data_IF_441199215132
#
_entry.id   IF_441199215132
#
_cell.length_a   1.000
_cell.length_b   1.000
_cell.length_c   1.000
_cell.angle_alpha   90.00
_cell.angle_beta   90.00
_cell.angle_gamma   90.00
#
_symmetry.space_group_name_H-M   'P 1'
#
loop_
_entity.id
_entity.type
_entity.pdbx_description
1 polymer ?
#
# COMPACT_ATOMS: atom_id res chain seq x y z
N UNK A 1 -9.68 31.76 7.47
CA UNK A 1 -11.18 30.82 6.69
C UNK A 1 -10.26 30.16 5.74
N UNK A 2 -9.76 29.09 6.19
CA UNK A 2 -9.69 27.81 5.21
C UNK A 2 -11.14 26.54 5.24
N UNK A 3 -11.90 27.55 4.52
CA UNK A 3 -13.17 26.61 3.86
C UNK A 3 -12.95 25.96 2.78
N UNK A 4 -13.07 24.33 2.96
CA UNK A 4 -13.04 23.55 1.62
C UNK A 4 -14.26 23.48 1.69
N UNK A 5 -14.53 22.59 0.62
CA UNK A 5 -15.46 22.73 -0.47
C UNK A 5 -15.50 21.27 -1.35
N UNK A 6 -15.97 19.95 -1.14
CA UNK A 6 -15.99 19.06 -1.95
C UNK A 6 -16.96 18.77 -2.77
N UNK A 7 -16.80 17.80 -4.02
CA UNK A 7 -17.64 17.38 -4.93
C UNK A 7 -17.24 16.15 -5.34
N UNK A 8 -18.16 15.45 -5.33
CA UNK A 8 -18.60 13.73 -5.75
C UNK A 8 -19.49 13.59 -6.98
N UNK A 9 -18.79 13.02 -7.61
CA UNK A 9 -19.65 13.19 -9.42
C UNK A 9 -19.40 11.20 -9.50
N UNK A 10 -21.05 10.92 -9.29
CA UNK A 10 -20.67 9.40 -9.52
C UNK A 10 -20.80 9.21 -11.63
N UNK A 11 -19.55 7.90 -11.50
CA UNK A 11 -19.26 7.77 -12.76
C UNK A 11 -19.91 6.40 -13.51
N UNK A 12 -20.85 6.65 -14.60
CA UNK A 12 -21.56 5.21 -14.72
C UNK A 12 -20.49 4.42 -15.61
N UNK A 13 -20.19 3.23 -15.53
CA UNK A 13 -19.59 2.09 -16.25
C UNK A 13 -19.84 1.62 -17.30
N UNK A 14 -19.70 1.47 -18.33
CA UNK A 14 -19.98 0.42 -19.21
C UNK A 14 -19.08 -0.68 -19.69
N UNK A 15 -19.32 -1.67 -20.22
CA UNK A 15 -18.88 -2.66 -21.09
C UNK A 15 -18.29 -3.64 -20.16
N UNK A 16 -17.17 -4.48 -19.29
CA UNK A 16 -16.95 -5.23 -18.36
C UNK A 16 -16.80 -4.88 -17.23
N UNK A 17 -18.18 -4.52 -16.15
CA UNK A 17 -17.72 -4.00 -15.52
C UNK A 17 -17.82 -5.13 -14.27
N UNK A 18 -16.92 -4.71 -13.44
CA UNK A 18 -16.26 -5.52 -12.30
C UNK A 18 -17.45 -5.62 -11.19
N UNK A 19 -17.64 -6.70 -10.88
CA UNK A 19 -18.88 -6.83 -9.44
C UNK A 19 -18.22 -6.09 -8.39
N UNK A 20 -19.61 -5.61 -7.65
CA UNK A 20 -19.51 -5.42 -6.35
C UNK A 20 -18.39 -5.94 -5.25
N UNK A 21 -17.75 -5.36 -4.95
CA UNK A 21 -16.20 -5.97 -3.75
C UNK A 21 -15.76 -4.74 -3.02
N UNK A 22 -14.77 -5.68 -2.44
CA UNK A 22 -14.09 -4.55 -1.41
C UNK A 22 -12.94 -5.37 -0.83
N UNK A 23 -11.66 -4.68 -0.54
CA UNK A 23 -10.22 -5.25 -0.35
C UNK A 23 -9.66 -5.56 -1.51
N UNK A 24 -10.25 -4.65 -2.78
CA UNK A 24 -9.21 -4.61 -4.24
C UNK A 24 -8.71 -3.09 -3.83
N UNK A 25 -7.44 -3.37 -5.38
CA UNK A 25 -7.02 -1.82 -4.87
C UNK A 25 -7.43 -1.18 -6.26
N UNK A 26 -6.88 -0.01 -6.56
CA UNK A 26 -7.09 0.73 -7.68
C UNK A 26 -6.35 1.90 -8.08
N UNK A 27 -5.48 1.75 -8.82
CA UNK A 27 -4.33 2.82 -9.47
C UNK A 27 -4.60 3.08 -11.07
N UNK A 28 -3.92 4.74 -11.11
CA UNK A 28 -3.84 5.14 -12.38
C UNK A 28 -2.53 5.10 -12.40
N UNK A 29 -2.83 4.44 -13.92
CA UNK A 29 -1.77 4.34 -15.18
C UNK A 29 -1.25 5.38 -16.07
N UNK A 30 -0.19 5.64 -16.48
CA UNK A 30 0.32 6.79 -17.41
C UNK A 30 0.69 6.27 -18.10
N UNK A 31 0.29 5.76 -19.92
CA UNK A 31 0.99 5.62 -21.17
C UNK A 31 0.85 6.51 -22.00
N UNK A 32 1.42 6.98 -22.87
CA UNK A 32 2.00 7.31 -24.22
C UNK A 32 1.16 8.69 -24.02
N UNK A 33 0.87 8.68 -22.89
CA UNK A 33 0.24 10.41 -22.72
C UNK A 33 -1.78 9.80 -22.69
N UNK A 34 -1.59 9.20 -22.08
CA UNK A 34 -3.29 8.17 -22.09
C UNK A 34 -3.29 8.05 -20.54
N UNK A 35 -4.31 8.02 -20.05
CA UNK A 35 -4.67 7.44 -18.50
C UNK A 35 -5.82 6.51 -18.37
N UNK A 36 -5.43 5.37 -17.55
CA UNK A 36 -6.52 4.23 -17.31
C UNK A 36 -6.24 4.28 -16.07
N UNK A 37 -7.72 3.77 -15.22
CA UNK A 37 -7.51 3.17 -14.03
C UNK A 37 -7.51 1.92 -13.93
N UNK A 38 -6.21 0.94 -13.18
CA UNK A 38 -6.16 -0.42 -13.19
C UNK A 38 -7.30 -0.13 -11.94
N UNK A 39 -7.77 -1.42 -11.76
CA UNK A 39 -8.69 -2.40 -10.84
C UNK A 39 -8.38 -3.44 -10.94
N UNK A 40 -7.69 -4.37 -9.56
CA UNK A 40 -7.44 -5.66 -9.28
C UNK A 40 -7.71 -6.38 -8.14
N UNK A 41 -8.50 -7.37 -7.98
CA UNK A 41 -8.39 -8.36 -6.88
C UNK A 41 -9.63 -7.93 -5.98
N UNK A 42 -9.72 -8.12 -4.74
CA UNK A 42 -10.87 -8.08 -4.07
C UNK A 42 -11.93 -9.33 -3.73
N UNK A 43 -12.44 -9.06 -2.93
CA UNK A 43 -13.70 -10.19 -2.21
C UNK A 43 -14.87 -9.48 -2.39
N UNK A 44 -15.66 -10.31 -2.84
CA UNK A 44 -17.60 -10.18 -3.14
C UNK A 44 -18.21 -11.06 -2.33
N UNK A 45 -19.36 -11.17 -2.13
CA UNK A 45 -20.37 -12.10 -1.51
C UNK A 45 -20.43 -13.38 -2.40
N UNK A 46 -20.79 -14.11 -1.98
CA UNK A 46 -21.00 -15.85 -3.10
C UNK A 46 -21.93 -15.03 -3.68
N UNK A 47 -22.24 -15.18 -5.02
CA UNK A 47 -23.17 -15.15 -6.55
C UNK A 47 -24.36 -15.90 -5.71
N UNK A 48 -25.15 -15.29 -6.84
CA UNK A 48 -26.96 -15.57 -6.03
C UNK A 48 -27.63 -16.38 -6.34
N UNK A 49 -26.85 -17.15 -6.98
CA UNK A 49 -26.93 -18.89 -7.02
C UNK A 49 -26.79 -19.63 -6.41
N UNK A 50 -25.07 -19.59 -5.54
CA UNK A 50 -24.81 -19.99 -4.31
C UNK A 50 -25.26 -19.32 -2.79
N UNK A 51 -25.85 -18.09 -3.07
CA UNK A 51 -26.18 -17.53 -1.85
C UNK A 51 -27.24 -18.29 -1.07
N UNK A 52 -27.29 -18.50 0.17
CA UNK A 52 -28.65 -18.65 1.18
C UNK A 52 -28.38 -17.77 2.46
N UNK A 53 -29.36 -18.26 2.97
CA UNK A 53 -29.62 -16.83 4.24
C UNK A 53 -28.79 -17.39 5.40
N UNK A 54 -28.14 -18.69 5.50
CA UNK A 54 -27.22 -19.00 5.97
C UNK A 54 -25.63 -18.75 5.91
N UNK A 55 -25.32 -18.60 4.76
CA UNK A 55 -24.40 -18.50 3.82
C UNK A 55 -24.62 -16.75 3.38
N UNK A 56 -25.14 -16.04 4.06
CA UNK A 56 -25.61 -14.78 3.60
C UNK A 56 -24.36 -13.71 3.62
N UNK A 57 -23.55 -14.12 4.63
CA UNK A 57 -22.44 -12.88 4.59
C UNK A 57 -20.96 -14.13 4.14
N UNK A 58 -21.05 -14.98 3.81
CA UNK A 58 -19.83 -15.55 3.09
C UNK A 58 -19.66 -14.86 1.92
N UNK A 59 -17.88 -14.83 1.74
CA UNK A 59 -17.33 -13.99 0.89
C UNK A 59 -16.32 -15.05 0.56
N UNK A 60 -16.14 -14.48 -1.05
CA UNK A 60 -14.81 -15.07 -1.93
C UNK A 60 -13.98 -14.30 -2.62
N UNK A 61 -13.15 -14.87 -3.19
CA UNK A 61 -12.07 -13.59 -3.55
C UNK A 61 -12.89 -13.74 -4.79
N UNK A 62 -12.46 -12.60 -5.70
CA UNK A 62 -13.00 -12.11 -7.07
C UNK A 62 -12.12 -12.90 -7.90
N UNK A 63 -12.61 -13.34 -9.48
CA UNK A 63 -11.93 -13.51 -10.43
C UNK A 63 -10.87 -12.70 -10.51
N UNK A 64 -9.36 -13.26 -10.60
CA UNK A 64 -8.14 -12.95 -10.75
C UNK A 64 -8.14 -11.79 -12.07
N UNK A 65 -8.92 -11.38 -12.66
CA UNK A 65 -9.32 -10.03 -13.35
C UNK A 65 -8.36 -8.72 -13.33
N UNK A 66 -7.92 -8.61 -14.14
CA UNK A 66 -7.23 -6.83 -14.52
C UNK A 66 -8.52 -6.18 -15.29
N UNK A 67 -8.72 -5.47 -14.38
CA UNK A 67 -9.81 -4.06 -15.68
C UNK A 67 -8.91 -2.76 -15.65
N UNK A 68 -9.36 -2.71 -16.85
CA UNK A 68 -9.43 -1.34 -17.09
C UNK A 68 -10.24 -0.37 -17.35
N UNK A 69 -10.46 0.83 -16.88
CA UNK A 69 -11.04 1.72 -16.76
C UNK A 69 -11.04 3.17 -17.42
N UNK A 70 -10.97 3.40 -18.20
CA UNK A 70 -11.04 4.75 -18.76
C UNK A 70 -12.04 6.09 -17.98
N UNK A 71 -11.66 6.75 -17.39
CA UNK A 71 -12.77 7.78 -16.53
C UNK A 71 -12.83 9.07 -17.52
N UNK A 72 -13.00 9.30 -18.81
CA UNK A 72 -13.33 9.84 -19.32
C UNK A 72 -13.98 9.75 -20.18
N UNK A 73 -14.59 8.29 -20.51
CA UNK A 73 -15.58 7.63 -21.12
C UNK A 73 -16.51 6.68 -20.11
N UNK A 74 -15.95 6.39 -19.15
CA UNK A 74 -16.63 4.99 -18.51
C UNK A 74 -16.20 3.85 -18.86
N UNK A 75 -15.68 3.39 -20.09
CA UNK A 75 -15.26 2.17 -20.46
C UNK A 75 -14.67 1.17 -19.77
N UNK A 76 -15.14 0.58 -19.45
CA UNK A 76 -14.49 -0.92 -18.86
C UNK A 76 -14.11 -2.20 -19.53
N UNK A 77 -13.11 -2.75 -19.68
CA UNK A 77 -12.72 -3.93 -20.15
C UNK A 77 -12.03 -4.40 -19.15
N UNK A 78 -11.99 -6.44 -19.23
CA UNK A 78 -11.56 -7.46 -18.21
C UNK A 78 -10.19 -7.66 -19.23
N UNK A 79 -9.41 -8.12 -18.55
CA UNK A 79 -8.05 -8.70 -19.17
C UNK A 79 -7.69 -10.05 -17.90
N UNK A 80 -7.83 -11.02 -18.84
CA UNK A 80 -7.44 -12.46 -18.16
C UNK A 80 -5.74 -12.70 -18.52
N UNK A 81 -4.53 -12.59 -17.37
CA UNK A 81 -3.20 -12.39 -17.81
C UNK A 81 -3.25 -13.90 -16.94
N UNK A 82 -1.82 -14.69 -17.47
CA UNK A 82 -1.87 -16.44 -16.74
C UNK A 82 -1.31 -16.35 -15.86
N UNK A 83 -0.68 -15.42 -15.16
CA UNK A 83 0.42 -15.21 -13.92
C UNK A 83 -0.49 -15.19 -12.97
N UNK A 84 -1.57 -14.62 -13.32
CA UNK A 84 -2.79 -13.77 -12.14
C UNK A 84 -3.71 -15.82 -11.99
N UNK A 85 -3.45 -16.22 -11.40
CA UNK A 85 -3.92 -17.76 -11.26
C UNK A 85 -5.57 -17.52 -9.92
N UNK A 86 -4.30 -17.06 -8.92
CA UNK A 86 -5.95 -16.67 -7.58
C UNK A 86 -5.98 -15.72 -7.70
N UNK A 87 -7.49 -16.02 -7.11
CA UNK A 87 -8.02 -14.42 -6.15
C UNK A 87 -6.87 -13.96 -5.26
N UNK A 88 -7.11 -12.28 -4.73
CA UNK A 88 -6.57 -11.99 -4.11
C UNK A 88 -6.71 -10.78 -3.38
N UNK A 89 -6.62 -10.60 -2.12
CA UNK A 89 -7.80 -9.31 -1.52
C UNK A 89 -6.57 -8.90 -0.61
N UNK A 90 -6.91 -7.64 -0.10
CA UNK A 90 -5.87 -7.12 1.04
C UNK A 90 -4.71 -6.97 0.22
N UNK A 91 -4.33 -7.07 -0.76
CA UNK A 91 -2.99 -6.49 -1.45
C UNK A 91 -2.02 -5.52 -1.23
N UNK A 92 -1.39 -5.25 -1.37
CA UNK A 92 -1.01 -3.65 -1.33
C UNK A 92 -0.41 -3.39 -3.16
N UNK A 93 -0.63 -2.26 -3.29
CA UNK A 93 -0.26 -1.46 -4.98
C UNK A 93 0.04 -0.26 -5.26
N UNK A 94 1.12 -0.40 -6.04
CA UNK A 94 2.26 0.61 -5.87
C UNK A 94 2.08 1.19 -7.44
N UNK A 95 1.98 2.19 -7.90
CA UNK A 95 1.46 2.80 -9.43
C UNK A 95 2.97 3.62 -9.62
N UNK A 96 3.43 3.25 -10.64
CA UNK A 96 4.70 4.07 -11.57
C UNK A 96 4.25 4.01 -12.86
N UNK A 97 4.13 5.11 -13.56
CA UNK A 97 3.95 5.44 -15.11
C UNK A 97 3.29 4.58 -15.21
N UNK A 98 3.43 3.35 -16.60
CA UNK A 98 2.54 2.78 -17.23
C UNK A 98 2.31 0.84 -16.80
N UNK A 99 2.80 1.10 -14.73
CA UNK A 99 3.01 -0.53 -14.77
C UNK A 99 2.34 -0.32 -12.67
N UNK A 100 1.84 -0.74 -12.64
CA UNK A 100 1.08 -1.62 -10.88
C UNK A 100 2.13 -2.72 -10.65
N UNK A 101 2.41 -2.51 -9.32
CA UNK A 101 3.25 -4.07 -8.57
C UNK A 101 2.17 -3.77 -7.40
N UNK A 102 1.29 -5.23 -7.36
CA UNK A 102 0.84 -5.63 -6.58
C UNK A 102 1.63 -6.41 -5.60
N UNK A 103 1.69 -6.52 -4.76
CA UNK A 103 2.49 -6.91 -3.33
C UNK A 103 1.65 -7.71 -2.20
N UNK A 104 1.61 -9.04 -2.02
CA UNK A 104 1.30 -9.50 -0.66
C UNK A 104 -0.12 -9.89 -0.94
N UNK A 105 -0.67 -9.79 0.26
CA UNK A 105 -2.31 -9.68 -0.28
C UNK A 105 -2.58 -11.50 0.38
N UNK A 106 -3.83 -11.64 0.43
CA UNK A 106 -4.40 -12.99 0.96
C UNK A 106 -5.36 -13.80 0.21
N UNK A 107 -5.36 -14.64 0.23
CA UNK A 107 -6.18 -15.81 -0.46
C UNK A 107 -7.22 -16.36 0.53
N UNK A 108 -8.42 -16.75 -0.04
CA UNK A 108 -9.15 -16.66 1.35
C UNK A 108 -9.20 -18.45 0.93
N UNK A 109 -9.57 -19.26 -0.13
CA UNK A 109 -9.46 -20.60 -0.31
C UNK A 109 -8.52 -20.96 0.14
N UNK A 110 -7.30 -21.11 0.54
CA UNK A 110 -6.48 -21.29 0.71
C UNK A 110 -5.81 -20.88 1.92
N UNK A 111 -6.48 -19.85 2.63
CA UNK A 111 -5.64 -19.35 3.66
C UNK A 111 -4.29 -18.56 3.51
N UNK A 112 -3.60 -18.21 1.82
CA UNK A 112 -2.11 -18.55 1.93
C UNK A 112 -1.94 -16.65 2.03
N UNK A 113 -1.00 -16.05 2.67
CA UNK A 113 0.05 -14.88 1.74
C UNK A 113 0.89 -14.76 1.31
N UNK A 114 0.80 -15.02 -0.30
CA UNK A 114 1.66 -15.12 -0.92
C UNK A 114 3.01 -14.63 -1.27
N UNK A 115 3.94 -14.60 -1.51
CA UNK A 115 5.42 -13.87 -1.56
C UNK A 115 5.70 -13.15 -3.02
N UNK A 116 4.31 -13.47 -3.75
CA UNK A 116 4.79 -12.98 -5.20
C UNK A 116 4.43 -11.46 -5.25
N UNK A 117 5.48 -10.99 -6.11
CA UNK A 117 5.07 -9.93 -6.51
C UNK A 117 4.61 -9.77 -8.24
N UNK A 118 3.62 -9.31 -8.07
CA UNK A 118 3.27 -9.08 -9.61
C UNK A 118 2.92 -7.71 -10.31
N UNK A 119 4.12 -7.63 -11.32
CA UNK A 119 4.33 -6.62 -11.89
C UNK A 119 3.43 -6.43 -13.14
N UNK A 120 1.97 -5.39 -13.43
CA UNK A 120 1.26 -5.21 -14.19
C UNK A 120 1.69 -4.29 -15.17
N UNK A 121 1.97 -4.34 -16.04
CA UNK A 121 2.30 -3.58 -17.39
C UNK A 121 1.01 -2.79 -18.49
N UNK A 122 0.71 -1.82 -18.54
CA UNK A 122 -0.26 -1.27 -19.20
C UNK A 122 0.14 -0.29 -20.25
N UNK A 123 0.17 -0.93 -22.03
CA UNK A 123 0.38 0.24 -22.92
C UNK A 123 -1.00 0.42 -23.72
N UNK A 124 -1.09 1.80 -23.49
CA UNK A 124 -2.40 2.64 -24.17
C UNK A 124 -1.98 3.15 -25.53
N UNK A 125 -1.80 2.54 -26.75
CA UNK A 125 -1.93 2.63 -28.14
C UNK A 125 -2.94 3.42 -28.48
N UNK A 126 -2.66 3.85 -29.73
CA UNK A 126 -4.42 4.13 -30.46
C UNK A 126 -5.23 3.31 -30.83
N UNK A 127 -4.63 2.23 -30.91
CA UNK A 127 -5.86 0.82 -30.77
C UNK A 127 -6.13 0.17 -29.68
N UNK A 128 -6.17 -0.74 -29.57
CA UNK A 128 -6.84 -2.03 -28.11
C UNK A 128 -5.58 -1.85 -27.34
N UNK A 129 -5.37 -1.64 -26.41
CA UNK A 129 -5.19 -1.51 -24.29
C UNK A 129 -4.49 -2.72 -24.51
N UNK A 130 -2.99 -3.07 -24.17
CA UNK A 130 -2.43 -4.14 -24.03
C UNK A 130 -1.99 -4.30 -22.43
N UNK A 131 -2.44 -5.53 -21.98
CA UNK A 131 -2.32 -5.50 -20.31
C UNK A 131 -1.07 -7.01 -20.35
N UNK A 132 -0.27 -7.06 -19.73
CA UNK A 132 0.24 -8.07 -19.54
C UNK A 132 1.25 -8.28 -17.90
N UNK A 133 1.63 -8.74 -17.83
CA UNK A 133 2.00 -9.59 -16.22
C UNK A 133 3.18 -10.48 -16.18
N UNK A 134 4.19 -9.86 -14.83
CA UNK A 134 5.43 -10.59 -14.79
C UNK A 134 5.36 -10.90 -12.93
N UNK A 135 5.66 -12.50 -13.21
CA UNK A 135 5.78 -12.72 -11.62
C UNK A 135 7.60 -12.36 -11.39
N UNK A 136 7.39 -11.46 -10.03
CA UNK A 136 9.09 -11.06 -9.33
C UNK A 136 8.97 -11.85 -8.06
N UNK A 137 10.47 -12.49 -7.64
CA UNK A 137 10.37 -13.05 -6.56
C UNK A 137 10.93 -12.09 -5.80
N UNK A 138 11.04 -12.26 -4.23
CA UNK A 138 11.82 -11.82 -3.52
C UNK A 138 10.78 -10.89 -2.40
N UNK A 139 9.21 -11.60 -2.51
CA UNK A 139 8.27 -10.07 -1.92
C UNK A 139 7.83 -10.81 -0.84
N UNK A 140 7.34 -9.83 0.16
CA UNK A 140 7.28 -10.31 1.44
C UNK A 140 5.91 -10.57 1.54
N UNK A 141 5.48 -11.42 2.61
CA UNK A 141 4.21 -12.03 2.70
C UNK A 141 3.28 -11.24 4.01
N UNK A 142 2.72 -10.46 3.37
CA UNK A 142 1.67 -10.11 4.27
C UNK A 142 0.23 -9.67 3.35
N UNK A 143 -1.14 -9.50 4.84
CA UNK A 143 -2.48 -8.69 4.16
C UNK A 143 -2.51 -7.50 4.86
N UNK A 144 -3.17 -6.71 4.35
CA UNK A 144 -4.36 -5.45 4.91
C UNK A 144 -2.75 -4.44 5.67
N UNK A 145 -1.74 -4.35 4.94
CA UNK A 145 -0.56 -3.34 5.17
C UNK A 145 -1.39 -1.60 4.86
N UNK A 146 -0.24 -0.87 5.34
CA UNK A 146 -0.81 0.34 5.16
C UNK A 146 0.58 0.79 4.35
N UNK A 147 0.13 1.93 3.11
CA UNK A 147 1.25 2.53 2.16
C UNK A 147 1.44 3.56 2.24
N UNK A 148 2.92 4.53 2.66
CA UNK A 148 2.47 5.84 2.68
C UNK A 148 3.72 6.29 1.51
N UNK A 149 3.48 7.11 1.11
CA UNK A 149 5.21 7.79 0.05
C UNK A 149 5.60 8.88 0.93
N UNK A 150 7.37 8.76 0.89
CA UNK A 150 8.06 9.51 1.39
C UNK A 150 8.85 10.65 0.74
N UNK A 151 8.51 9.70 -0.53
CA UNK A 151 9.29 10.74 -1.66
C UNK A 151 9.03 10.03 -2.99
N UNK A 152 9.45 10.84 -3.55
CA UNK A 152 8.76 10.78 -4.83
C UNK A 152 9.65 8.98 -5.86
N UNK A 153 8.60 8.15 -6.02
CA UNK A 153 9.08 6.64 -6.08
C UNK A 153 9.29 5.91 -5.08
N UNK A 154 9.45 6.23 -3.76
CA UNK A 154 9.91 5.81 -2.71
C UNK A 154 8.37 5.57 -1.57
N UNK A 155 8.47 4.52 -0.81
CA UNK A 155 7.28 4.37 -0.25
C UNK A 155 7.61 3.16 0.71
N UNK A 156 7.47 2.99 2.18
CA UNK A 156 7.25 2.88 3.06
C UNK A 156 5.87 1.82 3.41
N UNK A 157 5.97 0.33 3.41
CA UNK A 157 5.08 -0.14 3.91
C UNK A 157 5.15 -1.05 5.15
N UNK A 158 3.60 -0.58 5.86
CA UNK A 158 4.13 -0.79 7.60
C UNK A 158 2.57 -1.71 7.81
N UNK A 159 2.15 -2.01 9.09
CA UNK A 159 1.10 -2.74 9.52
C UNK A 159 0.90 -3.66 8.62
N UNK A 160 -0.31 -4.44 8.87
CA UNK A 160 -0.90 -5.28 8.45
C UNK A 160 -0.80 -6.80 8.90
N UNK A 161 -0.85 -7.37 8.57
CA UNK A 161 -0.70 -9.29 9.14
C UNK A 161 -0.26 -9.99 7.97
N UNK A 162 0.90 -10.59 8.79
CA UNK A 162 1.81 -12.03 8.72
C UNK A 162 0.94 -13.64 8.25
N UNK A 163 0.27 -13.45 9.52
CA UNK A 163 -0.64 -14.40 9.75
C UNK A 163 -2.12 -14.15 10.00
N UNK A 164 -3.12 -15.19 10.28
CA UNK A 164 -4.74 -14.51 11.01
C UNK A 164 -4.22 -14.29 12.53
N UNK A 165 -3.09 -14.81 13.51
CA UNK A 165 -3.09 -14.51 14.62
C UNK A 165 -2.15 -13.40 14.88
N UNK A 166 -1.20 -13.24 13.47
CA UNK A 166 0.40 -12.35 14.59
C UNK A 166 -0.12 -11.27 12.88
N UNK A 167 0.04 -10.53 13.75
CA UNK A 167 0.42 -8.71 13.27
C UNK A 167 2.10 -8.47 12.91
N UNK A 168 1.99 -8.23 11.62
CA UNK A 168 3.17 -7.59 11.15
C UNK A 168 3.87 -6.07 11.63
N UNK A 169 5.09 -6.63 12.38
CA UNK A 169 5.68 -5.22 13.20
C UNK A 169 6.84 -4.33 12.28
N UNK A 170 7.22 -5.67 11.52
CA UNK A 170 8.69 -4.79 10.76
C UNK A 170 7.95 -4.01 9.77
N UNK A 171 8.69 -2.66 9.28
CA UNK A 171 8.46 -2.26 8.33
C UNK A 171 9.83 -1.94 6.82
N UNK A 172 9.07 -1.88 6.14
CA UNK A 172 10.20 -2.35 4.90
C UNK A 172 9.72 -0.99 3.72
N UNK A 173 11.03 -0.44 3.66
CA UNK A 173 11.31 0.73 2.20
C UNK A 173 11.33 -0.10 0.70
N UNK A 174 10.36 0.63 -0.01
CA UNK A 174 10.26 0.37 -1.65
C UNK A 174 10.16 1.36 -2.11
N UNK A 175 11.54 1.05 -3.13
CA UNK A 175 12.01 1.85 -4.17
C UNK A 175 11.30 1.70 -5.58
N UNK A 176 10.41 2.42 -6.04
CA UNK A 176 10.80 2.06 -7.54
C UNK A 176 11.31 2.63 -8.81
N UNK A 177 12.38 1.73 -9.42
CA UNK A 177 13.11 2.19 -10.79
C UNK A 177 11.78 2.23 -12.17
N UNK A 178 12.06 2.30 -13.03
CA UNK A 178 11.65 2.38 -14.30
C UNK A 178 11.38 1.16 -14.84
N UNK A 179 12.28 -0.03 -13.98
CA UNK A 179 11.91 -1.44 -14.41
C UNK A 179 11.89 -2.39 -13.69
N UNK A 180 12.58 -1.80 -12.12
CA UNK A 180 12.46 -2.96 -10.90
C UNK A 180 11.70 -2.79 -9.80
N UNK A 181 11.49 -3.36 -9.10
CA UNK A 181 11.22 -2.96 -7.85
C UNK A 181 11.92 -3.43 -6.99
N UNK A 182 12.75 -2.61 -5.77
CA UNK A 182 13.83 -2.83 -4.97
C UNK A 182 12.97 -2.87 -3.28
N UNK A 183 13.02 -3.33 -2.23
CA UNK A 183 12.38 -3.78 -1.00
C UNK A 183 13.56 -4.46 -0.28
N UNK A 184 13.59 -3.34 0.45
CA UNK A 184 14.41 -3.45 1.89
C UNK A 184 13.73 -3.65 3.65
N UNK A 185 14.80 -3.93 4.22
CA UNK A 185 13.81 -3.46 5.41
C UNK A 185 14.15 -2.57 6.05
N UNK A 186 13.20 -2.10 6.60
CA UNK A 186 13.64 -0.12 7.06
C UNK A 186 12.79 -0.67 8.55
N UNK A 187 14.05 0.46 9.35
CA UNK A 187 13.87 0.72 11.10
C UNK A 187 13.05 0.72 11.21
N UNK A 188 12.54 -0.55 12.58
CA UNK A 188 11.10 -0.35 12.54
C UNK A 188 10.53 0.53 14.08
N UNK A 189 9.45 1.45 14.31
CA UNK A 189 9.40 2.45 15.43
C UNK A 189 9.40 1.62 16.44
N UNK A 190 9.31 2.38 17.74
CA UNK A 190 9.51 1.55 19.16
C UNK A 190 8.12 1.91 18.88
N UNK A 191 7.68 0.51 18.82
CA UNK A 191 6.05 -0.18 19.11
C UNK A 191 5.80 0.37 20.87
N UNK A 192 4.94 1.21 20.81
CA UNK A 192 4.25 0.64 22.37
C UNK A 192 3.75 -0.59 22.57
N UNK A 193 3.77 -1.03 24.36
CA UNK A 193 2.97 -2.00 24.77
C UNK A 193 1.49 -2.37 24.47
N UNK A 194 0.73 -1.28 24.30
CA UNK A 194 -0.99 -1.41 23.60
C UNK A 194 -0.42 -2.13 21.93
N UNK A 195 0.29 -1.09 20.96
CA UNK A 195 0.56 -1.98 19.98
C UNK A 195 1.14 -3.15 19.68
N UNK A 196 1.64 -3.90 20.44
CA UNK A 196 2.09 -4.87 20.60
C UNK A 196 1.53 -6.13 20.94
N UNK A 197 0.86 -5.54 22.20
CA UNK A 197 -0.22 -6.68 22.72
C UNK A 197 -1.26 -6.93 21.93
N UNK A 198 -1.90 -5.65 21.21
CA UNK A 198 -3.21 -5.76 20.86
C UNK A 198 -3.23 -7.05 19.63
N UNK A 199 -4.47 -7.88 19.58
CA UNK A 199 -4.59 -8.69 18.61
C UNK A 199 -4.68 -8.24 16.87
N UNK A 200 -5.34 -6.55 16.88
CA UNK A 200 -5.49 -5.78 15.66
C UNK A 200 -5.29 -4.98 15.70
N UNK A 201 -4.89 -4.22 14.42
CA UNK A 201 -5.00 -2.94 14.05
C UNK A 201 -5.26 -2.25 12.65
N UNK A 202 -5.48 -1.22 12.44
CA UNK A 202 -6.18 -0.91 11.49
C UNK A 202 -5.37 0.65 11.02
N UNK A 203 -5.28 1.49 9.98
CA UNK A 203 -5.11 2.65 9.57
C UNK A 203 -4.94 3.07 7.86
N UNK A 204 -4.48 4.24 8.40
CA UNK A 204 -4.59 4.93 6.85
C UNK A 204 -3.29 5.50 6.50
N UNK A 205 -2.65 5.77 5.38
CA UNK A 205 -1.83 6.67 5.06
C UNK A 205 -2.49 8.16 5.03
N UNK A 206 -1.80 9.07 5.51
CA UNK A 206 -2.11 10.61 5.69
C UNK A 206 -1.86 11.37 4.75
N UNK A 207 -0.30 10.73 3.88
CA UNK A 207 0.05 11.90 2.91
C UNK A 207 1.71 11.98 3.46
N UNK A 208 2.63 12.54 2.74
CA UNK A 208 4.10 12.90 2.80
C UNK A 208 4.61 11.81 4.04
N UNK A 209 4.73 10.59 4.06
CA UNK A 209 5.02 9.75 5.09
C UNK A 209 4.14 9.57 6.16
N UNK A 210 3.40 10.33 6.60
CA UNK A 210 2.36 10.18 8.06
C UNK A 210 1.32 9.35 7.87
N UNK A 211 1.64 8.26 8.94
CA UNK A 211 0.21 7.53 8.65
C UNK A 211 -0.97 7.17 10.19
N UNK A 212 -1.87 7.12 10.26
CA UNK A 212 -2.51 7.23 11.29
C UNK A 212 -2.84 5.57 11.71
N UNK A 213 -2.45 5.17 13.14
CA UNK A 213 -2.62 3.72 13.58
C UNK A 213 -4.13 3.59 14.23
N UNK A 214 -4.98 2.99 14.45
CA UNK A 214 -5.89 2.60 15.76
C UNK A 214 -5.74 1.21 16.13
N UNK A 215 -5.50 1.28 17.37
CA UNK A 215 -5.87 -0.02 18.14
C UNK A 215 -7.09 -0.46 19.00
N UNK A 216 -7.93 -1.26 18.84
CA UNK A 216 -9.16 -1.42 20.16
C UNK A 216 -8.15 -1.60 21.37
N UNK A 217 -9.37 -0.46 22.45
CA UNK A 217 -9.14 -0.61 23.97
C UNK A 217 -9.55 -1.89 24.71
N UNK A 218 -8.54 -2.34 25.36
CA UNK A 218 -9.35 -3.63 26.02
C UNK A 218 -9.99 -3.28 27.34
N UNK A 219 -11.40 -2.14 27.30
CA UNK A 219 -12.08 -1.72 28.39
C UNK A 219 -13.40 -2.56 28.84
N UNK A 220 -13.02 -3.41 29.57
CA UNK A 220 -14.40 -4.19 30.03
C UNK A 220 -15.44 -3.34 30.23
N UNK A 221 -15.36 -1.92 30.82
CA UNK A 221 -16.37 -1.40 31.06
C UNK A 221 -17.12 -0.76 29.57
N UNK A 222 -18.00 -1.18 29.81
CA UNK A 222 -19.15 -0.85 28.21
C UNK A 222 -19.77 0.75 28.79
N UNK A 223 -18.73 1.57 28.13
CA UNK A 223 -18.79 3.18 27.52
C UNK A 223 -19.97 2.67 25.34
N UNK A 224 -20.83 3.15 25.45
CA UNK A 224 -20.91 3.33 24.64
C UNK A 224 -20.44 3.75 23.04
N UNK A 225 -18.97 4.66 23.01
CA UNK A 225 -17.98 4.82 22.45
C UNK A 225 -17.14 3.51 21.92
N UNK A 226 -16.82 2.79 20.71
CA UNK A 226 -15.49 1.98 20.70
C UNK A 226 -14.49 2.63 20.47
N UNK A 227 -13.88 2.16 22.33
CA UNK A 227 -12.78 2.72 22.45
C UNK A 227 -11.40 2.39 21.75
N UNK A 228 -10.92 3.13 20.87
CA UNK A 228 -9.58 3.50 19.85
C UNK A 228 -8.62 3.70 20.53
N UNK A 229 -7.11 3.39 20.76
CA UNK A 229 -6.33 4.57 21.08
C UNK A 229 -5.68 4.67 19.44
N UNK A 230 -5.66 5.81 18.95
CA UNK A 230 -5.01 6.53 17.76
C UNK A 230 -3.35 6.71 18.57
N UNK A 231 -2.83 6.84 16.90
CA UNK A 231 -1.29 6.92 16.72
C UNK A 231 -0.87 7.11 15.66
N UNK A 232 -0.08 8.83 15.72
CA UNK A 232 0.32 9.45 14.53
C UNK A 232 2.13 8.35 14.69
N UNK A 233 1.85 7.93 13.31
CA UNK A 233 3.63 7.62 12.69
C UNK A 233 3.93 9.00 11.99
N UNK A 234 4.74 9.08 11.89
CA UNK A 234 6.12 10.25 10.43
C UNK A 234 7.54 9.33 10.36
N UNK A 235 7.20 9.41 9.06
CA UNK A 235 8.30 8.57 8.44
C UNK A 235 8.92 9.35 7.58
N UNK A 236 8.34 10.62 6.89
CA UNK A 236 8.49 11.70 6.39
C UNK A 236 10.00 11.96 6.85
N UNK A 237 11.09 12.73 5.75
CA UNK A 237 12.12 12.75 6.48
C UNK A 237 11.98 14.30 6.48
N UNK A 238 12.30 15.00 7.37
CA UNK A 238 13.02 16.20 7.60
C UNK A 238 14.04 16.66 6.80
N UNK A 239 14.02 17.61 5.96
CA UNK A 239 14.34 18.00 4.75
C UNK A 239 16.32 17.80 4.81
N UNK A 240 16.83 18.18 5.84
CA UNK A 240 17.92 17.87 6.67
C UNK A 240 18.97 16.64 6.06
N UNK A 241 18.51 15.39 6.04
CA UNK A 241 19.52 14.31 6.00
C UNK A 241 19.60 13.39 4.71
N UNK A 242 18.61 14.75 3.53
CA UNK A 242 18.65 14.27 1.93
C UNK A 242 20.07 13.96 1.38
N UNK A 243 21.08 13.62 1.54
CA UNK A 243 22.56 13.56 0.65
C UNK A 243 23.21 12.65 1.10
N UNK A 244 22.83 11.31 1.58
CA UNK A 244 23.72 10.08 1.98
C UNK A 244 23.31 9.02 1.50
N UNK A 245 22.16 8.00 0.76
CA UNK A 245 22.04 6.81 0.53
C UNK A 245 21.40 6.69 -0.21
N UNK A 246 21.50 7.41 -1.37
CA UNK A 246 20.93 7.15 -3.02
C UNK A 246 22.10 7.51 -4.12
N UNK A 247 23.44 7.15 -3.57
CA UNK A 247 24.36 7.18 -4.97
C UNK A 247 25.29 6.51 -4.28
N UNK A 248 25.81 5.65 -5.89
CA UNK A 248 26.60 3.77 -5.23
C UNK A 248 27.92 4.79 -4.51
N UNK A 249 28.55 3.51 -3.90
CA UNK A 249 29.42 3.22 -3.43
C UNK A 249 30.77 2.92 -4.23
N UNK A 250 31.32 3.74 -4.56
CA UNK A 250 32.72 3.67 -5.32
C UNK A 250 33.69 4.10 -3.62
N UNK A 251 34.44 2.72 -3.55
CA UNK A 251 35.39 3.12 -2.71
C UNK A 251 36.71 3.62 -3.33
N UNK A 252 36.93 4.84 -2.70
CA UNK A 252 38.60 5.32 -2.90
C UNK A 252 38.79 6.31 -1.70
N UNK A 253 39.72 5.86 -1.05
CA UNK A 253 40.37 6.00 0.08
C UNK A 253 41.13 7.36 -0.20
N UNK A 254 41.10 8.33 0.30
CA UNK A 254 41.85 9.59 0.43
C UNK A 254 41.86 10.56 2.12
N UNK A 255 43.07 9.96 2.63
CA UNK A 255 43.57 10.06 3.79
C UNK A 255 43.08 11.41 4.47
N UNK A 256 42.93 11.57 5.84
CA UNK A 256 43.85 12.50 6.46
C UNK A 256 43.43 14.32 6.75
N UNK A 257 42.48 14.36 7.50
CA UNK A 257 43.07 15.74 8.69
C UNK A 257 42.04 16.24 9.79
N UNK A 258 43.13 16.12 10.60
CA UNK A 258 42.67 16.52 11.56
C UNK A 258 41.60 17.51 12.05
N UNK A 259 41.55 17.81 13.86
CA UNK A 259 40.39 18.62 13.79
C UNK A 259 40.53 19.75 14.11
N UNK A 260 39.48 20.83 13.87
CA UNK A 260 39.89 22.21 14.32
C UNK A 260 39.03 22.83 15.46
N UNK A 261 39.46 22.73 17.13
CA UNK A 261 39.41 23.14 17.94
C UNK A 261 38.54 25.10 17.98
N UNK A 262 37.58 24.92 17.85
CA UNK A 262 37.27 26.71 18.61
C UNK A 262 35.54 26.22 18.99
N UNK A 263 34.82 26.11 20.04
CA UNK A 263 34.62 27.68 20.81
C UNK A 263 33.69 27.90 21.19
N UNK A 264 33.02 27.46 22.72
CA UNK A 264 31.97 28.43 23.12
C UNK A 264 30.47 27.78 23.04
N UNK A 265 30.12 26.76 23.82
CA UNK A 265 28.66 26.71 24.61
C UNK A 265 27.85 28.48 25.02
N UNK A 266 26.96 27.78 24.75
CA UNK A 266 25.61 28.17 25.44
C UNK A 266 24.37 27.66 25.75
N UNK A 267 24.15 27.21 26.57
CA UNK A 267 23.12 26.73 27.66
C UNK A 267 22.05 27.72 28.45
N UNK A 268 21.05 27.31 27.77
CA UNK A 268 19.82 28.86 28.33
C UNK A 268 19.32 27.56 29.38
N UNK A 269 19.61 27.69 30.86
CA UNK A 269 18.40 27.47 31.95
C UNK A 269 16.74 28.31 31.92
N UNK A 270 16.01 27.64 32.69
CA UNK A 270 14.89 27.97 32.83
C UNK A 270 15.13 29.22 33.73
N UNK A 271 13.82 30.02 33.93
CA UNK A 271 13.48 30.81 34.98
C UNK A 271 12.51 31.70 34.50
N UNK A 272 10.99 31.95 34.24
CA UNK A 272 10.09 31.61 35.29
C UNK A 272 8.67 30.92 34.56
#
# INVERSE_FOLDING_TARGET
NKKITLCCSEKELEGDIPEARYGHSMNIVHSRGKSAVVIFGGRSFLPLNQRTTEKWNCVVDCQPLVYLVDLQFGCSSSYLVPELQDGISFHAALAKDDTVYILGGHTIENNLRARNIYKIKVDLPLGSPKVTCTVLQGGISFSSTIVTQTNQDEFIIIGGYESDSQKRLNCNRVCLSDESINIQEFESPEWTGEIKHSKTWFGGDMGHGAVLLGVPSDNKHQSAEANFYFYLLNLGQDEDLMLQTCSQESLEEQEDSMPLEDSEEFTFDNIY
#
